data_IF_357122491628
#
_entry.id   IF_357122491628
#
_cell.length_a   1.000
_cell.length_b   1.000
_cell.length_c   1.000
_cell.angle_alpha   90.00
_cell.angle_beta   90.00
_cell.angle_gamma   90.00
#
_symmetry.space_group_name_H-M   'P 1'
#
loop_
_entity.id
_entity.type
_entity.pdbx_description
1 polymer ?
#
# COMPACT_ATOMS: atom_id res chain seq x y z
N UNK A 1 17.44 35.22 -8.86
CA UNK A 1 17.28 34.99 -7.27
C UNK A 1 17.15 34.21 -6.83
N UNK A 2 18.55 33.64 -6.04
CA UNK A 2 18.90 32.70 -5.13
C UNK A 2 18.76 30.74 -6.75
N UNK A 3 20.03 30.66 -6.81
CA UNK A 3 20.44 29.33 -7.13
C UNK A 3 20.22 28.55 -5.83
N UNK A 4 19.48 27.15 -6.08
CA UNK A 4 19.45 26.52 -5.15
C UNK A 4 20.59 25.29 -5.67
N UNK A 5 21.79 25.58 -4.35
CA UNK A 5 22.80 24.03 -5.01
C UNK A 5 22.14 22.71 -4.44
N UNK A 6 22.07 21.69 -4.94
CA UNK A 6 21.64 20.54 -4.33
C UNK A 6 22.65 20.09 -3.31
N UNK A 7 22.53 20.03 -2.28
CA UNK A 7 23.56 19.58 -1.25
C UNK A 7 23.46 17.75 -1.60
N UNK A 8 24.75 17.08 -2.09
CA UNK A 8 25.09 15.82 -2.09
C UNK A 8 25.19 15.60 -0.25
N UNK A 9 23.99 14.35 0.18
CA UNK A 9 24.19 14.98 1.80
C UNK A 9 24.69 13.07 1.57
N UNK A 10 26.13 13.44 2.46
CA UNK A 10 27.24 11.94 2.25
C UNK A 10 26.96 11.91 4.11
N UNK A 11 25.47 10.67 4.01
CA UNK A 11 25.34 10.01 5.40
C UNK A 11 26.18 9.54 5.91
N UNK A 12 26.80 10.19 7.23
CA UNK A 12 28.20 9.87 7.97
C UNK A 12 27.40 9.32 8.77
N UNK A 13 27.87 7.86 9.18
CA UNK A 13 27.96 6.88 9.89
C UNK A 13 26.90 6.66 10.98
N UNK A 14 26.58 5.14 10.75
CA UNK A 14 26.46 4.74 12.18
C UNK A 14 27.40 2.88 12.06
N UNK A 15 28.47 2.84 12.84
CA UNK A 15 28.77 1.64 13.29
C UNK A 15 27.81 0.74 14.18
N UNK A 16 27.15 -0.12 13.49
CA UNK A 16 26.59 -0.99 14.29
C UNK A 16 27.53 -2.00 14.04
N UNK A 17 27.69 -2.93 15.24
CA UNK A 17 28.75 -4.35 15.60
C UNK A 17 28.25 -5.61 13.96
N UNK A 18 29.08 -5.31 12.88
CA UNK A 18 28.99 -6.19 12.23
C UNK A 18 29.42 -7.42 12.67
N UNK A 19 29.06 -8.89 12.54
CA UNK A 19 29.30 -9.87 12.73
C UNK A 19 30.29 -10.13 11.88
N UNK A 20 31.73 -10.30 12.24
CA UNK A 20 32.81 -10.71 11.33
C UNK A 20 32.87 -11.88 10.08
N UNK A 21 32.20 -11.35 9.45
CA UNK A 21 32.17 -12.23 7.81
C UNK A 21 33.81 -12.13 7.55
N UNK A 22 34.47 -13.39 7.71
CA UNK A 22 36.03 -13.42 7.28
C UNK A 22 35.91 -13.94 5.65
N UNK A 23 35.91 -12.73 4.88
CA UNK A 23 36.03 -13.14 3.62
C UNK A 23 36.85 -14.13 2.56
N UNK A 24 38.24 -13.97 3.50
CA UNK A 24 39.58 -14.83 3.40
C UNK A 24 38.61 -16.38 2.88
N UNK A 25 38.23 -16.68 3.10
CA UNK A 25 37.30 -18.11 3.09
C UNK A 25 36.72 -18.72 1.96
N UNK A 26 36.53 -17.43 1.22
CA UNK A 26 35.55 -17.36 0.02
C UNK A 26 36.26 -17.48 -1.60
N UNK A 27 36.08 -18.37 -1.97
CA UNK A 27 37.17 -18.65 -3.90
C UNK A 27 36.27 -18.09 -4.59
N UNK A 28 34.92 -18.08 -5.11
CA UNK A 28 33.63 -17.79 -5.41
C UNK A 28 32.46 -17.34 -5.16
N UNK A 29 32.14 -16.11 -5.96
CA UNK A 29 30.74 -15.90 -5.63
C UNK A 29 30.23 -15.68 -6.51
N UNK A 30 28.25 -15.28 -6.58
CA UNK A 30 27.36 -15.91 -7.90
C UNK A 30 26.43 -14.98 -7.50
N UNK A 31 25.91 -14.09 -8.15
CA UNK A 31 25.03 -13.05 -8.40
C UNK A 31 23.53 -13.90 -8.62
N UNK A 32 22.62 -14.24 -7.88
CA UNK A 32 21.88 -15.11 -8.44
C UNK A 32 20.49 -14.01 -8.44
N UNK A 33 19.50 -13.90 -9.45
CA UNK A 33 18.50 -13.26 -9.13
C UNK A 33 16.90 -14.05 -10.14
N UNK A 34 16.19 -13.36 -9.18
CA UNK A 34 14.48 -14.07 -9.47
C UNK A 34 14.29 -13.67 -11.07
N UNK A 35 14.35 -14.78 -11.89
CA UNK A 35 13.84 -15.03 -13.33
C UNK A 35 13.03 -15.09 -13.83
N UNK A 36 11.55 -15.05 -12.78
CA UNK A 36 10.53 -14.81 -12.76
C UNK A 36 9.54 -13.03 -12.60
N UNK A 37 10.83 -12.17 -12.26
CA UNK A 37 10.58 -10.90 -11.78
C UNK A 37 10.46 -10.61 -13.71
N UNK A 38 10.31 -9.75 -13.39
CA UNK A 38 9.10 -8.40 -14.50
C UNK A 38 10.99 -7.90 -15.02
N UNK A 39 11.43 -8.06 -16.18
CA UNK A 39 12.69 -7.42 -16.44
C UNK A 39 12.30 -6.14 -17.25
N UNK A 40 11.27 -5.06 -16.80
CA UNK A 40 11.02 -3.77 -16.93
C UNK A 40 11.64 -2.21 -16.82
N UNK A 41 11.27 -1.52 -17.14
CA UNK A 41 11.35 -0.30 -15.95
C UNK A 41 10.90 -0.17 -15.32
N UNK A 42 10.83 0.76 -14.35
CA UNK A 42 10.33 0.62 -12.80
C UNK A 42 9.75 -0.83 -12.71
N UNK A 43 10.09 -1.86 -12.81
CA UNK A 43 10.62 -3.49 -12.24
C UNK A 43 11.25 -3.43 -10.98
N UNK A 44 10.80 -4.50 -10.14
CA UNK A 44 11.56 -5.04 -8.96
C UNK A 44 12.28 -6.38 -9.19
N UNK A 45 13.36 -6.63 -9.46
CA UNK A 45 14.34 -7.89 -8.88
C UNK A 45 14.71 -8.34 -7.90
N UNK A 46 14.13 -9.20 -7.58
CA UNK A 46 14.95 -9.92 -5.79
C UNK A 46 16.01 -10.78 -6.58
N UNK A 47 16.88 -10.47 -5.78
CA UNK A 47 18.75 -10.85 -5.83
C UNK A 47 19.10 -11.45 -4.50
N UNK A 48 20.30 -11.97 -4.51
CA UNK A 48 21.06 -12.46 -3.64
C UNK A 48 22.63 -13.10 -4.11
N UNK A 49 23.64 -13.12 -3.57
CA UNK A 49 24.82 -13.49 -4.03
C UNK A 49 24.91 -14.75 -3.06
N UNK A 50 25.37 -15.91 -3.71
CA UNK A 50 26.26 -17.39 -3.72
C UNK A 50 27.39 -17.24 -3.45
N UNK A 51 28.29 -17.71 -2.24
CA UNK A 51 29.28 -17.83 -2.11
C UNK A 51 29.84 -18.84 -1.74
N UNK A 52 31.19 -19.19 -2.32
CA UNK A 52 31.85 -20.51 -2.38
C UNK A 52 33.18 -20.50 -1.19
N UNK A 53 33.11 -21.28 -0.53
CA UNK A 53 34.27 -21.59 0.25
C UNK A 53 35.21 -22.29 -0.43
N UNK A 54 36.70 -22.54 -0.11
CA UNK A 54 37.87 -23.16 -0.37
C UNK A 54 37.77 -24.36 -0.07
N UNK A 55 36.62 -24.93 0.77
CA UNK A 55 35.88 -26.30 1.03
C UNK A 55 35.08 -26.75 0.52
N UNK A 56 34.43 -26.07 -0.38
CA UNK A 56 33.25 -26.53 -1.30
C UNK A 56 31.52 -25.86 -0.91
N UNK A 57 31.91 -25.64 0.94
CA UNK A 57 31.08 -24.96 1.38
C UNK A 57 30.40 -23.78 1.29
N UNK A 58 28.89 -23.84 0.74
CA UNK A 58 28.17 -22.78 -0.11
C UNK A 58 27.61 -22.01 0.83
N UNK A 59 27.23 -20.94 1.13
CA UNK A 59 26.80 -20.06 1.78
C UNK A 59 26.06 -18.52 0.58
N UNK A 60 24.67 -18.76 1.33
CA UNK A 60 23.51 -17.19 0.33
C UNK A 60 23.42 -16.31 1.37
N UNK A 61 23.02 -15.32 1.16
CA UNK A 61 22.66 -14.11 1.53
C UNK A 61 21.02 -14.53 1.80
N UNK A 62 20.83 -13.40 3.18
CA UNK A 62 19.08 -13.41 3.02
C UNK A 62 18.62 -12.35 2.26
N UNK A 63 16.86 -12.74 2.65
CA UNK A 63 15.98 -12.50 1.28
C UNK A 63 15.84 -13.13 -0.08
N UNK A 64 15.64 -12.93 -1.14
CA UNK A 64 15.55 -14.17 -2.40
C UNK A 64 15.94 -15.51 -2.03
N UNK A 65 17.37 -15.96 -1.34
CA UNK A 65 18.16 -16.99 -1.59
C UNK A 65 17.77 -17.40 -0.53
N UNK A 66 16.98 -17.02 0.38
CA UNK A 66 16.63 -17.63 1.97
C UNK A 66 18.23 -17.69 2.69
N UNK A 67 19.23 -17.16 2.70
CA UNK A 67 20.29 -17.85 3.23
C UNK A 67 20.52 -16.92 4.78
N UNK A 68 21.71 -17.07 5.07
CA UNK A 68 21.88 -17.04 6.74
C UNK A 68 22.82 -15.08 6.72
N UNK A 69 22.97 -14.46 5.50
CA UNK A 69 24.23 -13.52 5.33
C UNK A 69 23.64 -12.69 5.25
N UNK A 70 24.23 -11.71 5.75
CA UNK A 70 23.19 -10.43 5.47
C UNK A 70 24.01 -9.94 4.42
N UNK A 71 23.05 -9.11 3.81
CA UNK A 71 23.87 -8.72 2.07
C UNK A 71 24.46 -7.53 2.30
N UNK A 72 24.31 -6.87 3.86
CA UNK A 72 25.50 -5.64 3.43
C UNK A 72 26.78 -6.25 3.37
N UNK A 73 27.06 -7.42 3.59
CA UNK A 73 28.65 -7.68 3.70
C UNK A 73 28.76 -7.70 2.27
N UNK A 74 28.26 -7.48 1.26
CA UNK A 74 29.02 -6.60 -0.08
C UNK A 74 28.28 -5.43 -0.83
N UNK A 75 29.26 -4.78 -2.01
CA UNK A 75 29.09 -3.67 -2.68
C UNK A 75 28.67 -4.39 -3.56
N UNK A 76 27.42 -3.34 -4.41
CA UNK A 76 27.13 -3.75 -5.58
C UNK A 76 27.42 -2.38 -6.15
N UNK A 77 27.47 -2.82 -6.96
CA UNK A 77 27.72 -1.42 -8.30
C UNK A 77 26.52 -1.61 -9.38
N UNK A 78 25.78 -0.75 -9.94
CA UNK A 78 24.86 -1.07 -10.73
C UNK A 78 24.50 0.33 -11.99
N UNK A 79 23.87 -0.53 -13.21
CA UNK A 79 23.86 0.50 -14.01
C UNK A 79 22.91 0.39 -14.69
N UNK A 80 21.73 0.83 -15.06
CA UNK A 80 20.40 0.73 -15.42
C UNK A 80 19.42 0.24 -14.44
N UNK A 81 19.80 0.28 -12.65
CA UNK A 81 19.32 -0.12 -11.58
C UNK A 81 19.62 0.82 -10.33
N UNK A 82 18.87 0.74 -9.56
CA UNK A 82 19.33 1.09 -8.35
C UNK A 82 19.71 0.13 -7.27
N UNK A 83 20.32 -0.42 -6.44
CA UNK A 83 19.97 -1.26 -5.17
C UNK A 83 19.66 -1.10 -4.37
N UNK A 84 18.68 -1.53 -3.46
CA UNK A 84 18.29 -1.39 -1.79
C UNK A 84 18.26 -2.66 -1.08
N UNK A 85 19.17 -2.86 -0.46
CA UNK A 85 19.28 -4.45 0.21
C UNK A 85 19.37 -5.44 -1.10
N UNK A 86 18.22 -6.13 -1.26
CA UNK A 86 18.35 -7.52 -1.83
C UNK A 86 17.16 -7.44 -2.88
N UNK A 87 16.57 -6.32 -2.95
CA UNK A 87 15.66 -5.67 -4.45
C UNK A 87 16.53 -4.80 -5.33
N UNK A 88 16.88 -5.03 -6.57
CA UNK A 88 17.29 -4.04 -7.79
C UNK A 88 15.80 -3.02 -8.52
N UNK A 89 16.35 -2.25 -8.43
CA UNK A 89 14.88 -1.24 -8.78
C UNK A 89 15.26 -0.75 -10.81
N UNK A 90 14.54 -0.99 -11.37
CA UNK A 90 15.07 -1.09 -12.83
C UNK A 90 14.99 0.06 -13.33
N UNK A 91 15.89 1.30 -13.56
CA UNK A 91 15.28 2.95 -14.56
C UNK A 91 13.84 3.43 -13.99
N UNK A 92 14.13 3.27 -12.31
CA UNK A 92 12.97 3.66 -11.35
C UNK A 92 13.22 4.98 -11.23
N UNK A 93 14.36 5.96 -12.21
CA UNK A 93 14.47 6.99 -11.93
C UNK A 93 14.72 7.80 -13.28
N UNK A 94 14.09 9.52 -13.29
CA UNK A 94 14.46 9.65 -14.57
C UNK A 94 15.39 9.50 -15.06
N UNK A 95 16.06 8.96 -16.13
CA UNK A 95 17.38 8.37 -16.45
C UNK A 95 17.65 9.25 -17.88
N UNK A 96 18.82 9.69 -18.48
CA UNK A 96 19.64 10.42 -19.52
C UNK A 96 19.07 9.63 -20.94
N UNK A 97 20.00 8.23 -20.16
CA UNK A 97 19.83 7.53 -21.49
C UNK A 97 18.59 6.51 -21.26
N UNK A 98 18.44 5.88 -22.31
CA UNK A 98 17.02 4.98 -22.12
C UNK A 98 18.17 2.86 -22.49
N UNK A 99 18.20 2.20 -21.07
CA UNK A 99 19.15 1.28 -21.04
C UNK A 99 18.45 0.35 -21.65
N UNK A 100 19.27 -0.38 -22.23
CA UNK A 100 18.85 -1.99 -23.15
C UNK A 100 19.20 -2.79 -22.19
N UNK A 101 19.52 -3.15 -20.70
CA UNK A 101 20.12 -3.56 -20.11
C UNK A 101 20.41 -3.14 -18.91
N UNK A 102 20.25 -3.73 -17.91
CA UNK A 102 20.68 -3.63 -16.52
C UNK A 102 21.69 -4.25 -16.23
N UNK A 103 22.87 -3.91 -15.28
CA UNK A 103 24.58 -4.74 -15.40
C UNK A 103 24.29 -4.81 -13.53
N UNK A 104 24.30 -5.33 -12.65
CA UNK A 104 25.26 -5.51 -11.34
C UNK A 104 26.85 -6.30 -11.49
N UNK A 105 27.29 -5.36 -10.27
CA UNK A 105 28.58 -5.87 -10.26
C UNK A 105 28.44 -6.47 -8.79
N UNK A 106 29.20 -7.21 -8.21
CA UNK A 106 29.23 -7.86 -6.54
C UNK A 106 30.20 -7.81 -6.13
N UNK A 107 31.11 -7.70 -4.86
CA UNK A 107 32.11 -7.90 -4.79
C UNK A 107 32.15 -7.84 -2.71
N UNK A 108 32.58 -8.76 -1.91
CA UNK A 108 32.32 -8.64 -1.09
C UNK A 108 33.43 -7.52 -0.20
N UNK A 109 32.69 -6.83 0.96
CA UNK A 109 33.47 -5.56 1.43
C UNK A 109 34.88 -5.51 1.81
N UNK A 110 35.41 -6.98 2.36
CA UNK A 110 36.60 -7.02 2.73
C UNK A 110 37.65 -8.15 1.70
N UNK A 111 37.12 -8.35 0.26
CA UNK A 111 37.59 -8.82 -0.74
C UNK A 111 36.74 -8.34 -2.08
N UNK A 112 37.56 -7.33 -2.26
CA UNK A 112 37.00 -6.36 -3.47
C UNK A 112 37.47 -7.38 -4.99
N UNK A 113 38.60 -8.32 -4.45
CA UNK A 113 38.98 -9.02 -5.86
C UNK A 113 37.98 -10.29 -6.58
N UNK A 114 37.34 -10.52 -5.50
CA UNK A 114 36.45 -11.63 -5.82
C UNK A 114 35.25 -10.72 -5.91
N UNK A 115 35.18 -11.04 -7.44
CA UNK A 115 33.78 -9.91 -7.84
C UNK A 115 32.58 -11.25 -9.20
N UNK A 116 31.42 -11.30 -9.01
CA UNK A 116 30.79 -11.12 -10.23
C UNK A 116 29.86 -10.41 -10.63
N UNK A 117 29.57 -10.47 -11.73
CA UNK A 117 29.13 -9.80 -13.30
C UNK A 117 27.93 -10.06 -13.75
N UNK A 118 26.73 -9.60 -13.68
CA UNK A 118 25.86 -10.07 -14.53
C UNK A 118 24.91 -8.90 -15.12
N UNK A 119 24.88 -9.33 -16.40
CA UNK A 119 24.40 -8.17 -17.51
C UNK A 119 22.90 -8.67 -18.29
N UNK A 120 21.77 -8.29 -17.68
CA UNK A 120 20.18 -8.75 -18.18
C UNK A 120 19.79 -7.63 -18.88
N UNK A 121 19.55 -8.45 -19.81
CA UNK A 121 18.44 -7.48 -21.28
C UNK A 121 17.08 -6.95 -20.69
N UNK A 122 16.44 -5.31 -20.39
CA UNK A 122 15.60 -5.15 -20.50
C UNK A 122 14.37 -5.21 -21.29
N UNK A 123 13.50 -6.08 -21.24
CA UNK A 123 11.88 -5.32 -21.82
C UNK A 123 11.03 -4.52 -21.67
N UNK A 124 11.07 -4.02 -22.43
CA UNK A 124 9.88 -2.91 -22.87
C UNK A 124 8.09 -2.77 -22.58
N UNK A 125 7.97 -4.48 -23.15
CA UNK A 125 6.73 -4.44 -23.39
C UNK A 125 6.03 -4.72 -22.01
N UNK A 126 4.74 -4.63 -21.89
CA UNK A 126 3.59 -4.81 -21.16
C UNK A 126 3.39 -3.28 -20.55
N UNK A 127 2.25 -3.89 -19.70
CA UNK A 127 1.44 -2.63 -19.14
C UNK A 127 1.52 -2.42 -17.91
N UNK A 128 1.76 -0.93 -17.56
CA UNK A 128 2.37 -0.58 -16.39
C UNK A 128 0.94 -0.36 -15.25
N UNK A 129 0.53 -0.36 -14.26
CA UNK A 129 -0.60 -0.24 -13.62
C UNK A 129 0.47 0.10 -12.34
N UNK A 130 0.13 1.63 -12.39
CA UNK A 130 0.06 2.96 -10.95
C UNK A 130 -1.28 2.47 -10.19
N UNK A 131 -1.33 2.34 -8.94
CA UNK A 131 -1.87 2.47 -7.92
C UNK A 131 -1.28 3.67 -6.91
N UNK A 132 -2.60 4.31 -6.38
CA UNK A 132 -2.59 5.82 -6.28
C UNK A 132 -4.07 6.01 -5.27
N UNK A 133 -4.67 4.95 -5.07
CA UNK A 133 -6.00 5.21 -4.63
C UNK A 133 -5.75 5.57 -3.15
N UNK A 134 -6.68 5.80 -2.39
CA UNK A 134 -6.99 6.00 -0.87
C UNK A 134 -7.86 4.31 -0.68
N UNK A 135 -6.78 4.58 0.86
CA UNK A 135 -7.03 3.28 1.48
C UNK A 135 -8.35 3.39 1.92
N UNK A 136 -8.94 2.23 2.51
CA UNK A 136 -10.22 1.71 2.90
C UNK A 136 -10.25 2.01 4.29
N UNK A 137 -11.35 2.66 5.04
CA UNK A 137 -11.65 2.54 6.01
C UNK A 137 -11.59 1.25 7.14
N UNK A 138 -11.15 1.41 8.06
CA UNK A 138 -11.43 0.08 9.43
C UNK A 138 -12.73 0.39 9.87
N UNK A 139 -13.56 -1.39 9.96
CA UNK A 139 -15.18 -1.21 10.04
C UNK A 139 -14.51 -1.29 11.71
N UNK A 140 -15.83 -0.75 12.42
CA UNK A 140 -16.47 -0.78 13.79
C UNK A 140 -16.69 -1.62 14.46
N UNK A 141 -15.85 -2.20 15.42
CA UNK A 141 -16.28 -3.28 16.39
C UNK A 141 -17.60 -3.31 16.58
N UNK A 142 -18.23 -4.57 16.50
CA UNK A 142 -19.65 -4.32 16.80
C UNK A 142 -19.13 -5.08 18.69
N UNK A 143 -19.88 -4.48 19.50
CA UNK A 143 -19.74 -4.45 20.90
C UNK A 143 -20.51 -6.10 21.57
N UNK A 144 -20.25 -6.86 22.08
CA UNK A 144 -21.17 -7.52 23.05
C UNK A 144 -21.99 -6.72 24.33
N UNK A 145 -22.88 -8.03 24.95
CA UNK A 145 -23.23 -7.21 26.28
C UNK A 145 -22.44 -6.68 27.19
N UNK A 146 -22.30 -5.84 27.95
CA UNK A 146 -21.88 -5.70 29.45
C UNK A 146 -21.91 -6.85 30.15
N UNK A 147 -21.03 -8.12 30.07
CA UNK A 147 -20.53 -9.07 31.43
C UNK A 147 -20.15 -8.54 32.39
N UNK A 148 -21.21 -8.02 33.41
CA UNK A 148 -20.75 -7.79 34.80
C UNK A 148 -21.01 -8.78 35.89
N UNK A 149 -20.18 -9.67 36.21
CA UNK A 149 -20.38 -10.97 37.18
C UNK A 149 -21.42 -10.73 38.13
N UNK A 150 -21.94 -9.55 38.59
CA UNK A 150 -23.37 -9.55 39.58
C UNK A 150 -24.08 -8.83 39.24
N UNK A 151 -25.78 -9.92 39.32
CA UNK A 151 -27.10 -8.33 39.78
C UNK A 151 -27.52 -8.09 40.91
N UNK A 152 -25.99 -7.17 41.32
CA UNK A 152 -26.72 -6.27 42.59
C UNK A 152 -27.93 -5.42 42.00
N UNK A 153 -29.42 -5.80 42.90
CA UNK A 153 -30.48 -5.04 43.46
C UNK A 153 -31.01 -5.53 42.22
N UNK A 154 -30.91 -5.96 41.34
CA UNK A 154 -32.01 -6.61 40.42
C UNK A 154 -32.82 -6.50 39.26
N UNK A 155 -32.52 -5.68 39.01
CA UNK A 155 -32.57 -4.66 37.33
C UNK A 155 -31.34 -5.42 36.57
N UNK A 156 -31.45 -5.63 35.33
CA UNK A 156 -30.35 -5.80 34.47
C UNK A 156 -29.20 -4.65 35.08
N UNK A 157 -28.10 -5.38 34.97
CA UNK A 157 -27.09 -3.55 35.53
C UNK A 157 -26.48 -3.22 34.44
N UNK A 158 -26.66 -3.49 33.20
CA UNK A 158 -25.54 -2.69 32.22
C UNK A 158 -26.30 -2.84 30.77
N UNK A 159 -26.60 -1.42 30.24
CA UNK A 159 -27.31 -1.90 28.76
C UNK A 159 -26.05 -2.39 27.97
N UNK A 160 -26.56 -2.45 27.10
CA UNK A 160 -25.69 -2.87 25.73
C UNK A 160 -24.76 -2.09 25.90
N UNK A 161 -23.45 -2.30 25.02
CA UNK A 161 -22.49 -1.26 24.42
C UNK A 161 -22.62 -1.04 23.22
N UNK A 162 -22.61 0.31 23.01
CA UNK A 162 -22.96 0.86 21.65
C UNK A 162 -21.46 0.36 20.59
N UNK A 163 -21.88 0.43 19.43
CA UNK A 163 -20.97 -0.39 18.45
C UNK A 163 -20.12 0.60 17.68
N UNK A 164 -18.86 0.24 17.15
CA UNK A 164 -18.08 1.48 17.16
C UNK A 164 -18.35 1.77 15.99
N UNK A 165 -18.29 3.41 15.75
CA UNK A 165 -17.90 3.82 14.71
C UNK A 165 -16.87 3.57 13.57
N UNK A 166 -17.23 2.85 12.24
CA UNK A 166 -16.23 2.65 10.85
C UNK A 166 -15.60 4.04 10.87
N UNK A 167 -14.34 3.67 10.36
CA UNK A 167 -13.21 5.03 9.87
C UNK A 167 -13.74 5.09 8.62
N UNK A 168 -13.52 6.67 8.27
CA UNK A 168 -13.51 6.80 6.52
C UNK A 168 -12.41 6.28 5.86
N UNK A 169 -13.07 6.08 4.55
CA UNK A 169 -12.26 5.87 3.29
C UNK A 169 -10.98 6.95 3.47
N UNK A 170 -9.40 7.06 2.84
CA UNK A 170 -8.54 8.12 2.65
C UNK A 170 -9.15 8.50 0.98
N UNK A 171 -8.58 9.42 0.94
CA UNK A 171 -8.76 10.31 -0.74
C UNK A 171 -8.20 9.30 -1.46
N UNK A 172 -8.35 9.57 -2.51
CA UNK A 172 -7.18 9.04 -4.01
C UNK A 172 -6.33 9.80 -3.90
N UNK A 173 -5.22 9.53 -4.25
CA UNK A 173 -3.96 10.54 -4.87
C UNK A 173 -4.13 11.77 -6.21
N UNK A 174 -3.90 13.29 -5.68
CA UNK A 174 -4.17 14.01 -6.69
C UNK A 174 -2.96 13.96 -7.39
N UNK A 175 -3.13 13.60 -9.34
CA UNK A 175 -1.50 13.18 -9.50
C UNK A 175 -0.96 14.01 -10.67
N UNK A 176 0.02 14.65 -11.01
CA UNK A 176 0.19 14.98 -12.46
C UNK A 176 1.13 14.23 -13.17
N UNK A 177 0.42 13.65 -14.10
CA UNK A 177 1.26 12.87 -15.37
C UNK A 177 1.94 13.76 -16.41
N UNK A 178 2.92 13.18 -16.49
CA UNK A 178 3.68 13.63 -17.64
C UNK A 178 4.46 12.66 -18.42
N UNK A 179 4.07 12.84 -19.84
CA UNK A 179 4.25 12.33 -21.14
C UNK A 179 5.13 12.52 -22.18
N UNK A 180 6.20 12.24 -22.61
CA UNK A 180 6.88 12.66 -23.64
C UNK A 180 7.35 11.50 -24.48
N UNK A 181 7.17 11.40 -25.54
CA UNK A 181 7.97 10.07 -26.40
C UNK A 181 9.93 10.78 -27.09
N UNK A 182 10.90 9.40 -26.53
CA UNK A 182 11.52 9.99 -26.50
C UNK A 182 12.35 8.70 -27.21
N UNK A 183 13.31 9.17 -28.44
CA UNK A 183 13.72 8.43 -29.26
C UNK A 183 15.50 8.34 -28.93
N UNK A 184 15.93 7.35 -29.41
CA UNK A 184 17.31 7.17 -29.29
C UNK A 184 17.73 6.17 -30.16
N UNK A 185 19.16 6.52 -30.81
CA UNK A 185 19.25 5.96 -32.20
C UNK A 185 19.68 4.73 -31.94
N UNK A 186 20.23 4.81 -30.91
CA UNK A 186 20.71 2.80 -30.63
C UNK A 186 19.88 1.79 -30.22
N UNK A 187 18.78 2.63 -29.49
CA UNK A 187 17.49 2.03 -28.60
C UNK A 187 16.78 1.68 -29.74
N UNK A 188 16.73 2.58 -31.07
CA UNK A 188 15.82 2.67 -32.11
C UNK A 188 16.27 1.27 -33.15
N UNK A 189 17.48 1.24 -33.26
CA UNK A 189 18.27 0.27 -33.85
C UNK A 189 18.15 -1.10 -33.72
N UNK A 190 18.26 -1.06 -32.30
CA UNK A 190 18.09 -2.63 -31.97
C UNK A 190 16.45 -3.13 -31.53
N UNK A 191 15.68 -2.50 -31.43
CA UNK A 191 14.48 -2.80 -30.97
C UNK A 191 12.84 -2.24 -32.25
N UNK A 192 13.57 -1.27 -32.96
CA UNK A 192 12.58 -0.59 -34.19
C UNK A 192 11.37 -0.28 -33.83
N UNK A 193 11.57 0.59 -32.57
CA UNK A 193 10.03 1.35 -31.87
C UNK A 193 10.93 2.27 -30.96
N UNK A 194 10.28 3.30 -30.56
CA UNK A 194 10.48 4.22 -29.25
C UNK A 194 9.85 3.89 -27.92
N UNK A 195 10.34 4.79 -27.00
CA UNK A 195 9.58 4.69 -25.51
C UNK A 195 9.22 6.29 -25.28
N UNK A 196 8.19 5.86 -24.70
CA UNK A 196 7.34 7.16 -24.02
C UNK A 196 8.05 7.18 -22.39
N UNK A 197 8.91 8.27 -21.92
CA UNK A 197 9.28 8.69 -20.44
C UNK A 197 7.82 9.00 -20.28
N UNK A 198 7.66 8.33 -18.98
CA UNK A 198 6.54 8.66 -18.14
C UNK A 198 6.70 9.02 -16.45
N UNK A 199 6.59 10.27 -16.31
CA UNK A 199 6.52 10.49 -14.54
C UNK A 199 5.22 10.94 -14.26
N UNK A 200 4.46 10.00 -12.87
CA UNK A 200 3.48 10.70 -12.44
C UNK A 200 4.11 11.16 -10.94
N UNK A 201 3.80 12.04 -10.64
CA UNK A 201 4.06 12.88 -9.25
C UNK A 201 2.89 13.64 -8.58
N UNK A 202 2.98 14.41 -7.45
CA UNK A 202 2.14 14.94 -6.55
C UNK A 202 2.80 16.36 -6.58
N UNK A 203 1.97 17.59 -6.54
CA UNK A 203 2.97 19.35 -6.72
C UNK A 203 3.60 19.35 -5.29
N UNK A 204 3.97 18.26 -4.30
CA UNK A 204 4.77 18.63 -3.33
C UNK A 204 5.23 17.53 -3.40
N UNK A 205 5.81 16.51 -4.36
CA UNK A 205 6.99 15.19 -4.40
C UNK A 205 6.73 14.53 -3.61
N UNK A 206 5.43 14.80 -2.52
CA UNK A 206 5.60 13.26 -1.68
C UNK A 206 5.46 11.61 -2.32
N UNK A 207 4.92 12.19 -3.74
CA UNK A 207 4.76 10.75 -4.22
C UNK A 207 5.49 11.15 -5.95
N UNK A 208 5.99 9.99 -6.19
CA UNK A 208 7.09 10.13 -7.31
C UNK A 208 6.98 8.44 -8.15
N UNK A 209 6.62 8.47 -9.59
CA UNK A 209 6.87 7.09 -10.26
C UNK A 209 7.21 7.44 -11.62
N UNK A 210 8.59 6.85 -11.92
CA UNK A 210 9.00 6.88 -13.36
C UNK A 210 8.95 5.48 -14.04
N UNK A 211 8.67 5.34 -15.23
CA UNK A 211 9.47 4.38 -16.19
C UNK A 211 8.90 4.26 -17.54
N UNK A 212 9.79 3.59 -18.69
CA UNK A 212 9.40 4.10 -19.61
C UNK A 212 8.63 3.01 -20.08
N UNK A 213 7.65 3.24 -21.62
CA UNK A 213 6.53 2.59 -21.86
C UNK A 213 6.39 2.46 -23.43
N UNK A 214 7.06 1.05 -24.36
CA UNK A 214 7.34 0.79 -25.26
C UNK A 214 6.21 1.74 -26.26
N UNK A 215 6.17 2.33 -27.59
CA UNK A 215 5.55 2.99 -28.23
C UNK A 215 4.16 1.81 -28.65
N UNK A 216 4.81 0.55 -29.14
CA UNK A 216 4.32 -0.53 -29.95
C UNK A 216 3.10 -1.03 -29.13
N UNK A 217 3.55 -1.62 -27.72
CA UNK A 217 2.85 -2.36 -26.89
C UNK A 217 1.86 -1.92 -25.85
N UNK A 218 2.88 -0.54 -25.39
CA UNK A 218 2.55 -0.30 -23.90
C UNK A 218 1.37 0.65 -23.53
N UNK A 219 1.08 0.15 -22.32
CA UNK A 219 -0.26 1.05 -21.96
C UNK A 219 0.17 1.12 -20.47
N UNK A 220 -0.58 2.74 -20.12
CA UNK A 220 -0.55 2.93 -18.90
C UNK A 220 -1.99 2.63 -17.71
N UNK A 221 -2.58 2.47 -17.12
CA UNK A 221 -3.22 2.09 -15.85
C UNK A 221 -3.13 2.68 -14.77
N UNK A 222 -3.58 3.83 -14.22
CA UNK A 222 -3.89 4.36 -13.26
C UNK A 222 -5.02 4.24 -12.18
N UNK A 223 -4.77 4.27 -10.93
CA UNK A 223 -6.07 4.04 -10.12
C UNK A 223 -5.57 5.36 -8.76
N UNK A 224 -6.64 6.09 -9.67
CA UNK A 224 -6.53 7.02 -7.94
C UNK A 224 -8.15 7.13 -7.59
N UNK A 225 -8.66 6.23 -7.10
CA UNK A 225 -10.12 6.00 -6.34
C UNK A 225 -9.69 6.37 -5.26
N UNK A 226 -11.05 6.56 -4.34
CA UNK A 226 -11.26 7.02 -2.83
C UNK A 226 -11.09 6.30 -2.14
N UNK A 227 -11.05 5.70 -0.95
CA UNK A 227 -10.84 4.63 -0.54
C UNK A 227 -12.48 4.08 -0.07
N UNK A 228 -12.79 2.97 0.05
CA UNK A 228 -14.16 2.81 1.63
C UNK A 228 -14.20 3.19 2.46
N UNK A 229 -15.64 3.62 2.87
CA UNK A 229 -15.58 4.00 4.46
C UNK A 229 -15.84 2.37 5.33
N UNK A 230 -15.09 2.07 6.28
CA UNK A 230 -15.51 1.41 7.07
C UNK A 230 -17.12 1.37 7.18
N UNK A 231 -17.63 0.27 7.89
CA UNK A 231 -19.01 -0.65 8.15
C UNK A 231 -18.88 0.22 9.71
N UNK A 232 -20.01 0.62 10.58
CA UNK A 232 -20.26 0.65 11.81
C UNK A 232 -20.10 -0.43 12.31
N UNK A 233 -19.81 -0.69 13.90
CA UNK A 233 -19.97 -2.39 14.37
C UNK A 233 -21.62 -2.05 15.17
N UNK A 234 -21.86 -3.24 15.10
CA UNK A 234 -23.49 -4.07 16.38
C UNK A 234 -23.30 -3.22 17.47
N UNK A 235 -24.75 -2.80 18.16
CA UNK A 235 -24.67 -2.66 19.53
C UNK A 235 -25.18 -3.54 19.66
N UNK A 236 -24.69 -3.91 21.43
CA UNK A 236 -24.63 -4.93 22.21
C UNK A 236 -26.32 -5.22 22.49
N UNK A 237 -26.85 -6.18 23.31
CA UNK A 237 -27.56 -6.30 23.64
C UNK A 237 -27.89 -5.80 25.00
N UNK A 238 -28.80 -5.49 25.65
CA UNK A 238 -29.57 -5.33 26.81
C UNK A 238 -29.46 -6.46 27.76
N UNK A 239 -30.08 -6.26 29.08
CA UNK A 239 -29.62 -7.47 29.96
C UNK A 239 -30.77 -7.72 30.14
N UNK A 240 -31.41 -8.85 30.60
CA UNK A 240 -32.68 -8.97 31.16
C UNK A 240 -32.90 -8.75 32.29
N UNK A 241 -34.03 -8.25 33.36
CA UNK A 241 -34.03 -8.11 34.03
C UNK A 241 -34.73 -9.58 35.71
N UNK A 242 -34.09 -9.62 36.57
CA UNK A 242 -34.40 -10.58 37.63
C UNK A 242 -36.10 -10.15 37.75
N UNK A 243 -36.68 -11.89 37.53
CA UNK A 243 -37.87 -12.11 37.97
C UNK A 243 -37.91 -11.76 39.46
N UNK A 244 -39.02 -11.51 40.13
CA UNK A 244 -39.48 -10.78 41.63
C UNK A 244 -38.82 -12.29 42.57
N UNK A 245 -39.08 -11.90 43.66
CA UNK A 245 -39.04 -12.79 45.09
C UNK A 245 -39.20 -12.59 46.26
N UNK A 246 -39.47 -13.01 47.03
CA UNK A 246 -39.78 -12.59 48.51
C UNK A 246 -39.46 -11.61 48.99
N UNK A 247 -37.89 -11.18 49.15
CA UNK A 247 -38.02 -10.07 49.45
C UNK A 247 -37.18 -8.38 48.48
N UNK A 248 -37.73 -8.84 47.20
CA UNK A 248 -37.06 -8.26 46.36
C UNK A 248 -38.05 -8.18 44.89
N UNK A 249 -38.58 -6.88 44.44
CA UNK A 249 -39.49 -7.16 43.43
C UNK A 249 -38.17 -7.23 42.10
N UNK A 250 -39.11 -7.68 40.68
CA UNK A 250 -38.69 -7.79 39.60
C UNK A 250 -37.61 -6.62 39.02
N UNK A 251 -36.87 -6.73 38.08
CA UNK A 251 -36.42 -5.64 38.11
C UNK A 251 -36.65 -5.26 36.25
N UNK A 252 -36.12 -4.63 35.88
CA UNK A 252 -36.20 -3.83 34.54
C UNK A 252 -35.07 -4.23 33.59
N UNK A 253 -35.84 -4.66 32.47
CA UNK A 253 -34.41 -4.94 31.47
C UNK A 253 -33.87 -3.55 31.29
N UNK A 254 -32.16 -3.70 30.33
CA UNK A 254 -31.46 -2.70 30.16
C UNK A 254 -31.78 -2.61 28.59
N UNK A 255 -31.76 -1.12 28.39
CA UNK A 255 -31.45 -0.69 26.69
C UNK A 255 -30.61 -2.14 26.27
N UNK A 256 -30.95 -1.94 24.92
CA UNK A 256 -29.99 -2.62 23.90
C UNK A 256 -28.98 -0.92 23.28
N UNK A 257 -27.22 -1.50 22.83
CA UNK A 257 -26.64 -0.65 22.42
C UNK A 257 -27.03 -0.01 21.42
N UNK A 258 -26.42 1.29 20.81
CA UNK A 258 -26.91 2.04 20.02
C UNK A 258 -25.48 0.88 18.71
N UNK A 259 -26.18 1.00 17.63
CA UNK A 259 -25.11 0.98 16.62
C UNK A 259 -24.13 2.04 16.13
N UNK A 260 -23.03 1.36 16.12
CA UNK A 260 -22.00 2.60 15.49
C UNK A 260 -22.42 2.83 13.80
N UNK A 261 -22.35 4.30 13.66
CA UNK A 261 -22.32 4.70 12.23
C UNK A 261 -21.17 4.24 11.15
N UNK A 262 -21.34 3.99 9.76
CA UNK A 262 -20.53 3.47 8.57
C UNK A 262 -19.60 5.19 9.12
N UNK A 263 -18.49 4.92 8.24
CA UNK A 263 -17.80 5.73 7.88
C UNK A 263 -17.75 6.47 6.27
N UNK A 264 -17.43 7.18 5.47
CA UNK A 264 -17.84 8.24 4.41
C UNK A 264 -16.74 7.72 3.53
N UNK A 265 -16.43 7.30 2.44
CA UNK A 265 -16.21 6.98 1.44
C UNK A 265 -15.01 8.18 1.32
N UNK A 266 -13.47 7.94 0.93
CA UNK A 266 -12.67 8.80 0.39
C UNK A 266 -13.27 9.46 -1.32
N UNK A 267 -12.88 10.95 -1.51
CA UNK A 267 -13.04 11.64 -2.49
C UNK A 267 -11.52 10.72 -3.60
N UNK A 268 -11.95 10.46 -5.04
CA UNK A 268 -11.44 10.22 -6.00
C UNK A 268 -10.19 11.39 -6.40
N UNK A 269 -8.81 10.99 -6.44
CA UNK A 269 -8.20 11.93 -6.58
C UNK A 269 -7.98 12.48 -8.38
N UNK A 270 -7.53 13.78 -8.13
CA UNK A 270 -7.76 14.65 -9.36
C UNK A 270 -6.44 14.42 -10.49
N UNK A 271 -6.52 14.59 -11.95
CA UNK A 271 -5.33 13.95 -12.22
C UNK A 271 -5.11 14.82 -13.20
N UNK A 272 -4.06 15.42 -13.99
CA UNK A 272 -3.91 16.15 -14.90
C UNK A 272 -2.41 15.81 -15.69
N UNK A 273 -2.87 15.52 -16.79
CA UNK A 273 -1.90 14.63 -17.91
C UNK A 273 -1.43 16.01 -18.41
N UNK A 274 -0.28 15.79 -18.95
CA UNK A 274 0.83 16.98 -19.65
C UNK A 274 1.43 16.00 -20.24
N UNK A 275 0.98 15.92 -21.91
CA UNK A 275 1.24 15.59 -23.26
C UNK A 275 2.22 16.47 -23.92
N UNK A 276 3.70 15.65 -24.21
CA UNK A 276 3.66 16.81 -25.28
C UNK A 276 3.59 16.39 -26.47
N UNK A 277 4.09 17.49 -27.76
CA UNK A 277 3.33 17.15 -28.47
C UNK A 277 3.85 16.25 -29.70
N UNK A 278 4.98 15.33 -29.37
CA UNK A 278 5.54 14.43 -29.88
C UNK A 278 5.09 12.73 -29.51
N UNK A 279 4.39 13.19 -27.98
CA UNK A 279 3.54 11.57 -27.74
C UNK A 279 1.94 11.82 -27.39
N UNK A 280 1.50 12.61 -28.10
CA UNK A 280 -0.09 13.07 -28.40
C UNK A 280 -0.65 11.21 -28.76
N UNK A 281 -0.22 10.86 -29.28
CA UNK A 281 -0.61 9.38 -29.55
C UNK A 281 -0.75 8.37 -28.53
N UNK A 282 0.21 8.61 -27.73
CA UNK A 282 -0.20 7.94 -26.53
C UNK A 282 -1.41 7.56 -25.85
N UNK A 283 -2.35 8.78 -26.18
CA UNK A 283 -3.52 9.06 -25.59
C UNK A 283 -4.33 8.08 -25.06
N UNK A 284 -4.13 7.34 -26.51
CA UNK A 284 -5.00 5.96 -26.87
C UNK A 284 -4.51 4.55 -26.07
N UNK A 285 -3.60 4.72 -25.51
CA UNK A 285 -3.22 3.77 -24.29
C UNK A 285 -2.92 4.11 -22.90
N UNK A 286 -3.67 5.26 -22.36
CA UNK A 286 -3.60 5.84 -21.10
C UNK A 286 -5.58 5.22 -20.78
N UNK A 287 -5.44 4.51 -19.18
CA UNK A 287 -6.13 4.15 -18.40
C UNK A 287 -6.54 4.93 -17.15
N UNK A 288 -7.43 5.70 -16.99
CA UNK A 288 -7.31 6.85 -15.54
C UNK A 288 -8.58 5.68 -15.13
N UNK A 289 -8.53 5.82 -13.91
CA UNK A 289 -9.86 5.41 -13.08
C UNK A 289 -9.48 6.78 -11.51
N UNK A 290 -10.73 7.22 -11.39
CA UNK A 290 -10.48 8.44 -10.14
C UNK A 290 -11.74 8.69 -9.23
N UNK A 291 -12.79 7.04 -8.98
CA UNK A 291 -14.03 7.46 -8.49
C UNK A 291 -13.38 7.68 -6.84
N UNK A 292 -14.99 7.99 -6.83
CA UNK A 292 -15.24 8.56 -5.16
C UNK A 292 -15.60 6.73 -4.29
N UNK A 293 -14.78 6.66 -2.88
CA UNK A 293 -15.29 4.97 -2.63
C UNK A 293 -16.43 5.49 -1.72
N UNK A 294 -17.06 4.16 -1.67
CA UNK A 294 -18.37 3.83 -1.30
C UNK A 294 -18.28 4.49 0.20
N UNK A 295 -19.75 5.03 0.93
CA UNK A 295 -19.40 4.69 2.32
C UNK A 295 -19.74 3.69 2.96
N UNK A 296 -19.50 3.61 4.01
CA UNK A 296 -19.91 2.38 5.15
C UNK A 296 -21.59 2.00 5.32
N UNK A 297 -21.80 1.08 5.57
CA UNK A 297 -23.04 0.89 6.63
C UNK A 297 -22.90 0.73 8.15
N UNK A 298 -24.31 1.71 8.31
CA UNK A 298 -24.04 1.49 10.04
C UNK A 298 -24.58 0.62 10.30
N UNK A 299 -24.16 0.61 11.77
CA UNK A 299 -24.37 -1.02 12.29
C UNK A 299 -25.95 -1.46 13.23
N UNK A 300 -26.04 -2.11 13.58
CA UNK A 300 -27.55 -2.39 14.05
C UNK A 300 -27.40 -2.44 15.41
N UNK A 301 -28.64 -1.49 15.64
CA UNK A 301 -28.92 -1.13 17.35
C UNK A 301 -29.22 -2.68 17.92
N UNK A 302 -28.77 -2.86 19.37
CA UNK A 302 -29.04 -4.20 20.14
C UNK A 302 -30.31 -4.63 20.50
N UNK A 303 -30.82 -5.54 20.50
CA UNK A 303 -32.00 -5.55 21.52
C UNK A 303 -32.20 -5.28 23.00
N UNK A 304 -33.33 -4.58 23.14
CA UNK A 304 -33.78 -4.69 24.21
C UNK A 304 -33.67 -5.79 25.37
N UNK A 305 -33.30 -5.99 26.64
CA UNK A 305 -33.33 -6.82 27.35
C UNK A 305 -34.83 -7.27 28.29
N UNK A 306 -35.38 -8.09 28.20
CA UNK A 306 -36.53 -8.36 28.81
C UNK A 306 -36.95 -7.60 30.27
N UNK A 307 -37.51 -7.03 30.85
CA UNK A 307 -38.33 -7.30 32.27
C UNK A 307 -38.37 -8.36 32.90
N UNK A 308 -38.25 -8.54 34.12
CA UNK A 308 -38.61 -9.88 34.95
C UNK A 308 -40.34 -9.66 35.58
N UNK A 309 -40.44 -11.03 35.93
CA UNK A 309 -41.35 -11.31 36.27
C UNK A 309 -42.06 -11.03 37.98
N UNK A 310 -42.80 -10.34 38.02
CA UNK A 310 -43.68 -9.64 39.80
C UNK A 310 -44.21 -10.83 40.33
N UNK A 311 -44.66 -10.80 41.14
CA UNK A 311 -44.83 -12.11 41.84
C UNK A 311 -46.57 -12.63 41.96
N UNK A 312 -47.22 -11.16 41.07
CA UNK A 312 -48.68 -11.41 41.59
C UNK A 312 -48.80 -11.44 39.55
N UNK A 313 -47.89 -12.00 38.83
CA UNK A 313 -47.54 -12.50 37.44
C UNK A 313 -47.80 -11.50 36.17
N UNK A 314 -47.54 -9.69 36.73
CA UNK A 314 -47.43 -8.89 36.05
C UNK A 314 -45.31 -9.03 36.04
N UNK A 315 -44.91 -8.04 34.40
CA UNK A 315 -43.62 -8.49 34.35
C UNK A 315 -43.38 -6.61 34.21
N UNK A 316 -41.86 -6.38 35.51
CA UNK A 316 -41.47 -5.44 35.31
C UNK A 316 -40.80 -4.28 33.70
N UNK A 317 -40.96 -3.10 33.54
CA UNK A 317 -40.25 -3.06 31.91
C UNK A 317 -39.81 -3.17 31.17
N UNK A 318 -39.79 -3.97 29.93
CA UNK A 318 -38.50 -3.79 28.69
C UNK A 318 -37.15 -2.69 29.06
N UNK A 319 -36.54 -3.20 28.60
CA UNK A 319 -35.52 -2.18 27.94
C UNK A 319 -35.70 -1.35 26.69
N UNK A 320 -34.93 -0.43 26.20
CA UNK A 320 -35.35 0.01 24.59
C UNK A 320 -34.07 -0.68 23.46
N UNK A 321 -35.08 -0.82 22.62
CA UNK A 321 -33.64 -1.15 21.25
C UNK A 321 -33.32 -0.05 20.97
N UNK A 322 -32.06 -0.67 21.09
CA UNK A 322 -30.65 0.69 20.33
C UNK A 322 -31.25 0.81 19.03
N UNK A 323 -30.77 2.09 18.32
CA UNK A 323 -31.13 2.81 17.41
C UNK A 323 -29.67 2.61 16.54
N UNK A 324 -30.07 1.70 14.97
CA UNK A 324 -29.62 1.68 13.59
C UNK A 324 -28.26 2.81 13.83
N UNK A 325 -26.73 2.26 13.48
CA UNK A 325 -26.61 3.97 12.84
C UNK A 325 -26.55 3.87 11.52
N UNK A 326 -26.12 5.40 11.51
CA UNK A 326 -26.27 6.00 10.46
C UNK A 326 -25.36 5.89 9.14
N UNK A 327 -25.42 5.16 7.67
CA UNK A 327 -24.22 5.25 6.67
C UNK A 327 -23.63 5.87 6.57
N UNK A 328 -22.63 5.86 6.21
CA UNK A 328 -21.62 7.12 5.64
C UNK A 328 -21.87 7.10 3.88
N UNK A 329 -21.29 8.15 4.10
CA UNK A 329 -21.66 9.10 2.41
C UNK A 329 -20.83 8.42 1.29
N UNK A 330 -21.14 8.54 0.26
CA UNK A 330 -20.05 8.21 -1.16
C UNK A 330 -19.21 9.14 -1.13
N UNK A 331 -18.18 9.32 -1.50
CA UNK A 331 -17.15 9.76 -1.65
C UNK A 331 -17.45 10.40 -3.09
N UNK A 332 -17.20 11.47 -3.10
CA UNK A 332 -17.30 12.21 -4.67
C UNK A 332 -15.76 11.48 -5.84
N UNK A 333 -16.53 11.69 -6.80
CA UNK A 333 -15.46 11.09 -8.21
C UNK A 333 -14.69 12.38 -7.90
N UNK A 334 -13.41 12.33 -8.48
CA UNK A 334 -12.32 13.62 -8.73
C UNK A 334 -12.67 14.15 -9.93
N UNK A 335 -12.12 15.61 -10.25
CA UNK A 335 -12.17 15.74 -11.57
C UNK A 335 -11.94 14.83 -12.99
N UNK A 336 -12.62 14.97 -13.71
CA UNK A 336 -12.00 13.70 -14.81
C UNK A 336 -10.49 14.37 -15.02
N UNK A 337 -10.12 13.57 -16.16
CA UNK A 337 -8.71 13.33 -16.23
C UNK A 337 -8.63 14.70 -17.30
N UNK A 338 -8.26 15.58 -16.97
CA UNK A 338 -7.85 16.88 -18.02
C UNK A 338 -6.43 16.43 -18.42
N UNK A 339 -6.59 16.66 -19.74
CA UNK A 339 -5.62 16.32 -20.92
C UNK A 339 -4.59 17.92 -21.19
N UNK A 340 -3.73 18.14 -20.89
CA UNK A 340 -2.93 19.69 -21.52
C UNK A 340 -2.07 18.92 -22.37
N UNK A 341 -1.96 19.85 -23.85
CA UNK A 341 -0.93 19.29 -24.22
C UNK A 341 0.32 20.89 -24.43
N UNK A 342 0.93 20.19 -23.69
CA UNK A 342 2.34 21.06 -23.66
C UNK A 342 3.79 20.70 -23.97
N UNK A 343 4.63 21.67 -23.75
CA UNK A 343 5.86 21.34 -24.01
C UNK A 343 6.43 20.47 -22.68
N UNK A 344 6.80 19.27 -22.94
CA UNK A 344 6.95 18.30 -21.55
C UNK A 344 8.37 18.34 -21.57
N UNK A 345 9.14 18.35 -20.52
CA UNK A 345 10.66 17.53 -20.63
C UNK A 345 10.97 17.94 -19.03
N UNK A 346 11.44 16.22 -18.32
CA UNK A 346 11.96 16.32 -17.11
C UNK A 346 13.75 16.90 -16.78
#
# INVERSE_FOLDING_TARGET
MKQTRFLLIFSLAIFLFYSCVNSKKFTEIKILFDKDSELRPAGMVHFGVLATGKNGKKISTKGYLKGKYNIENYVFETSGASADGAILYIDSQENRDIHTTFTIIAHPLKNPDLRDSISVPLTYEGKVHWDFSGDGGKEGKSRGARVLPMRIGGTGLASGKTGDTGVSGNNGVDIHLYIYKKHDDSFYKRNGFDVYAVLAKTENLSYQKFTYIAEKYGSLAMNCDGGSGGDGGDGGPGTDGRDAYEKKAAGSGTDGGMGGNGGSGGTGGNVIVHIDSNAMDFVKYLKITNRGGRGGKGGEGGAAGKGGRNLDGTYAPDGRKGYRGRNGDDGRDGTGPEIRYEYVRF
#
